data_IF_067645647161
#
_entry.id   IF_067645647161
#
_cell.length_a   1.000
_cell.length_b   1.000
_cell.length_c   1.000
_cell.angle_alpha   90.00
_cell.angle_beta   90.00
_cell.angle_gamma   90.00
#
_symmetry.space_group_name_H-M   'P 1'
#
loop_
_entity.id
_entity.type
_entity.pdbx_description
1 polymer ?
#
# COMPACT_ATOMS: atom_id res chain seq x y z
N UNK A 1 -25.54 64.45 47.82
CA UNK A 1 -23.86 64.39 47.25
C UNK A 1 -24.31 62.64 48.11
N UNK A 2 -24.15 61.89 46.95
CA UNK A 2 -24.37 60.35 46.82
C UNK A 2 -24.55 59.50 46.04
N UNK A 3 -23.00 59.83 44.76
CA UNK A 3 -23.44 58.69 43.39
C UNK A 3 -21.59 58.09 43.27
N UNK A 4 -21.48 57.43 42.74
CA UNK A 4 -20.25 56.81 42.15
C UNK A 4 -19.46 56.19 43.74
N UNK A 5 -19.42 55.06 43.22
CA UNK A 5 -18.31 53.55 43.57
C UNK A 5 -19.43 52.43 43.16
N UNK A 6 -18.61 51.39 42.71
CA UNK A 6 -19.16 49.88 42.71
C UNK A 6 -20.25 49.83 41.29
N UNK A 7 -19.09 50.21 40.14
CA UNK A 7 -19.24 49.59 38.61
C UNK A 7 -18.11 49.30 38.49
N UNK A 8 -17.32 48.77 38.77
CA UNK A 8 -15.91 48.69 38.33
C UNK A 8 -14.76 47.23 38.31
N UNK A 9 -16.07 45.96 38.78
CA UNK A 9 -15.27 44.84 39.13
C UNK A 9 -15.99 43.64 38.76
N UNK A 10 -16.99 44.14 37.92
CA UNK A 10 -17.64 42.13 37.52
C UNK A 10 -16.99 42.19 35.68
N UNK A 11 -16.54 43.08 35.04
CA UNK A 11 -16.27 43.32 33.94
C UNK A 11 -14.75 42.59 32.97
N UNK A 12 -14.10 41.96 34.09
CA UNK A 12 -12.85 41.28 34.10
C UNK A 12 -12.86 40.03 34.04
N UNK A 13 -14.20 39.48 34.73
CA UNK A 13 -13.86 37.67 34.68
C UNK A 13 -14.16 37.16 33.36
N UNK A 14 -14.84 37.42 32.28
CA UNK A 14 -15.38 36.94 30.86
C UNK A 14 -14.54 36.82 30.13
N UNK A 15 -13.07 37.44 30.08
CA UNK A 15 -11.78 37.53 28.96
C UNK A 15 -10.72 35.99 29.38
N UNK A 16 -11.32 35.52 30.38
CA UNK A 16 -10.62 33.87 30.59
C UNK A 16 -11.20 33.03 29.15
N UNK A 17 -11.68 33.51 27.95
CA UNK A 17 -12.36 33.24 26.99
C UNK A 17 -11.32 31.85 27.08
N UNK A 18 -11.50 30.56 27.38
CA UNK A 18 -10.72 29.21 27.27
C UNK A 18 -10.50 29.25 25.41
N UNK A 19 -8.67 29.60 25.54
CA UNK A 19 -8.00 29.13 24.40
C UNK A 19 -8.08 27.63 24.36
N UNK A 20 -9.10 26.81 23.91
CA UNK A 20 -8.97 25.59 23.36
C UNK A 20 -8.19 25.62 22.42
N UNK A 21 -6.69 24.82 22.84
CA UNK A 21 -5.19 25.02 22.38
C UNK A 21 -5.67 24.18 20.87
N UNK A 22 -5.59 24.67 19.56
CA UNK A 22 -6.11 24.40 18.17
C UNK A 22 -5.29 23.63 17.82
N UNK A 23 -5.22 22.28 17.71
CA UNK A 23 -4.80 21.48 16.61
C UNK A 23 -4.08 22.30 15.30
N UNK A 24 -2.72 22.25 15.52
CA UNK A 24 -2.11 22.46 14.27
C UNK A 24 -0.89 21.80 14.40
N UNK A 25 -0.48 21.44 12.66
CA UNK A 25 0.76 21.01 12.16
C UNK A 25 1.27 21.62 10.81
N UNK A 26 2.61 20.99 10.80
CA UNK A 26 3.49 22.42 10.30
C UNK A 26 4.28 20.88 8.71
N UNK A 27 4.49 20.87 7.72
CA UNK A 27 4.91 20.08 6.95
C UNK A 27 6.60 20.48 6.68
N UNK A 28 7.08 19.49 6.02
CA UNK A 28 7.93 19.59 5.35
C UNK A 28 9.23 20.74 6.02
N UNK A 29 9.74 21.14 4.99
CA UNK A 29 10.53 22.34 5.03
C UNK A 29 9.60 23.24 5.83
N UNK A 30 9.10 23.53 6.27
CA UNK A 30 7.94 24.79 7.78
C UNK A 30 8.29 24.07 9.04
N UNK A 31 8.82 22.51 9.09
CA UNK A 31 9.70 21.88 10.19
C UNK A 31 10.92 22.47 10.87
N UNK A 32 10.65 23.07 12.18
CA UNK A 32 12.10 23.80 12.43
C UNK A 32 13.08 22.92 12.53
N UNK A 33 14.46 22.85 12.22
CA UNK A 33 15.63 21.77 11.68
C UNK A 33 15.97 21.11 13.06
N UNK A 34 16.04 22.28 14.48
CA UNK A 34 15.99 20.89 15.14
C UNK A 34 14.78 19.70 15.75
N UNK A 35 13.76 19.88 15.09
CA UNK A 35 12.90 19.12 15.41
C UNK A 35 12.99 17.78 14.28
N UNK A 36 13.30 17.91 13.11
CA UNK A 36 13.65 17.26 12.07
C UNK A 36 15.03 16.41 12.67
N UNK A 37 15.76 16.98 13.03
CA UNK A 37 17.43 16.38 13.38
C UNK A 37 17.55 15.37 14.82
N UNK A 38 16.39 16.03 15.89
CA UNK A 38 15.72 15.03 17.15
C UNK A 38 15.10 13.71 16.51
N UNK A 39 14.12 13.70 15.53
CA UNK A 39 13.87 12.97 14.60
C UNK A 39 14.09 12.16 14.08
N UNK A 40 15.35 12.45 13.37
CA UNK A 40 16.37 11.77 12.54
C UNK A 40 17.42 10.84 13.49
N UNK A 41 17.85 11.66 14.77
CA UNK A 41 18.55 10.97 15.09
C UNK A 41 17.35 9.77 15.67
N UNK A 42 16.42 9.66 16.30
CA UNK A 42 15.71 8.70 17.06
C UNK A 42 14.96 8.02 16.07
N UNK A 43 15.30 7.87 14.82
CA UNK A 43 14.42 7.26 13.65
C UNK A 43 16.01 5.97 13.50
N UNK A 44 17.00 6.51 13.14
CA UNK A 44 18.71 5.96 12.90
C UNK A 44 18.52 5.01 14.17
N UNK A 45 18.30 5.47 15.62
CA UNK A 45 19.15 4.61 16.67
C UNK A 45 17.87 3.72 16.48
N UNK A 46 16.90 3.61 16.25
CA UNK A 46 15.69 2.62 16.31
C UNK A 46 16.05 1.66 15.30
N UNK A 47 16.26 2.11 13.88
CA UNK A 47 16.55 1.37 13.23
C UNK A 47 17.68 0.30 12.87
N UNK A 48 18.92 1.13 13.61
CA UNK A 48 19.80 0.36 14.02
C UNK A 48 20.00 -0.69 15.00
N UNK A 49 18.88 -0.39 15.62
CA UNK A 49 18.71 -1.60 16.91
C UNK A 49 17.91 -2.78 16.34
N UNK A 50 16.96 -2.37 15.28
CA UNK A 50 16.51 -3.23 14.83
C UNK A 50 17.58 -4.35 13.94
N UNK A 51 18.38 -3.89 12.68
CA UNK A 51 18.97 -4.17 12.48
C UNK A 51 20.33 -4.97 12.84
N UNK A 52 20.80 -4.39 14.14
CA UNK A 52 21.73 -5.43 15.24
C UNK A 52 20.79 -6.10 16.43
N UNK A 53 19.46 -6.29 15.98
CA UNK A 53 18.78 -7.21 16.69
C UNK A 53 18.66 -6.65 18.33
N UNK A 54 18.81 -5.56 18.65
CA UNK A 54 19.26 -4.49 20.11
C UNK A 54 17.66 -4.52 20.65
N UNK A 55 17.42 -5.79 21.21
CA UNK A 55 16.01 -5.79 21.61
C UNK A 55 15.78 -5.06 22.93
N UNK A 56 16.69 -5.08 23.65
CA UNK A 56 16.36 -4.49 24.87
C UNK A 56 16.67 -2.99 24.75
N UNK A 57 17.99 -2.43 24.32
CA UNK A 57 17.68 -1.01 23.85
C UNK A 57 16.62 -0.83 22.97
N UNK A 58 15.96 -1.59 22.02
CA UNK A 58 14.52 -1.23 21.13
C UNK A 58 13.35 -0.92 22.14
N UNK A 59 13.22 -1.36 23.44
CA UNK A 59 12.53 -1.45 23.87
C UNK A 59 12.15 0.22 24.26
N UNK A 60 13.38 0.51 24.74
CA UNK A 60 13.45 1.82 25.84
C UNK A 60 12.50 3.20 24.28
N UNK A 61 12.52 2.60 23.25
CA UNK A 61 12.10 3.63 21.86
C UNK A 61 10.99 3.71 21.52
N UNK A 62 10.05 2.52 22.09
CA UNK A 62 8.53 2.35 21.84
C UNK A 62 8.05 2.58 22.35
N UNK A 63 6.62 3.38 22.30
CA UNK A 63 5.57 3.44 23.29
C UNK A 63 4.57 2.21 23.58
N UNK A 64 4.45 1.97 25.03
CA UNK A 64 3.61 1.00 25.60
C UNK A 64 2.90 0.36 24.93
N UNK A 65 1.65 0.87 24.09
CA UNK A 65 0.85 0.69 23.13
C UNK A 65 1.58 0.12 22.21
N UNK A 66 2.69 0.45 21.68
CA UNK A 66 3.50 0.34 20.29
C UNK A 66 3.59 -1.10 20.95
N UNK A 67 4.26 -1.29 21.93
CA UNK A 67 5.17 -2.72 22.71
C UNK A 67 4.04 -3.93 22.26
N UNK A 68 2.80 -3.38 22.90
CA UNK A 68 1.78 -4.20 23.09
C UNK A 68 1.03 -4.89 21.96
N UNK A 69 0.69 -4.03 20.43
CA UNK A 69 0.71 -4.15 19.25
C UNK A 69 1.94 -5.19 18.93
N UNK A 70 3.00 -4.76 19.25
CA UNK A 70 3.87 -5.55 18.57
C UNK A 70 3.77 -7.04 18.91
N UNK A 71 3.17 -7.38 20.29
CA UNK A 71 3.73 -8.19 21.54
C UNK A 71 5.39 -8.73 21.23
N UNK A 72 5.12 -10.17 21.52
CA UNK A 72 6.73 -10.36 22.10
C UNK A 72 7.83 -9.55 21.07
N UNK A 73 8.66 -8.78 20.91
CA UNK A 73 9.95 -8.06 20.40
C UNK A 73 10.72 -9.25 19.78
N UNK A 74 11.31 -10.35 20.48
CA UNK A 74 11.78 -11.23 20.15
C UNK A 74 11.41 -12.15 18.86
N UNK A 75 9.87 -12.20 18.92
CA UNK A 75 9.29 -13.40 17.89
C UNK A 75 9.25 -12.45 16.63
N UNK A 76 8.98 -11.23 16.61
CA UNK A 76 8.76 -10.48 15.50
C UNK A 76 9.83 -9.85 14.96
N UNK A 77 10.95 -10.07 15.64
CA UNK A 77 12.36 -9.33 15.40
C UNK A 77 12.59 -9.90 13.78
N UNK A 78 12.75 -10.97 13.43
CA UNK A 78 12.85 -11.42 11.97
C UNK A 78 12.04 -10.77 10.99
N UNK A 79 10.84 -10.57 11.17
CA UNK A 79 9.92 -9.66 10.31
C UNK A 79 10.37 -8.30 10.66
N UNK A 80 10.92 -7.75 11.85
CA UNK A 80 11.26 -6.26 11.71
C UNK A 80 12.38 -6.00 10.84
N UNK A 81 13.23 -6.73 10.32
CA UNK A 81 14.71 -7.06 10.11
C UNK A 81 14.43 -6.99 8.40
N UNK A 82 12.87 -7.50 8.04
CA UNK A 82 13.05 -7.83 6.61
C UNK A 82 12.24 -6.65 5.95
N UNK A 83 11.57 -5.67 7.15
CA UNK A 83 10.71 -4.56 6.76
C UNK A 83 11.24 -2.85 6.96
N UNK A 84 12.60 -2.87 8.16
CA UNK A 84 13.22 -1.82 8.02
C UNK A 84 14.15 -1.30 6.81
N UNK A 85 13.62 0.30 7.07
CA UNK A 85 14.43 0.74 5.87
C UNK A 85 15.99 0.21 5.76
N UNK A 86 17.03 0.65 4.95
CA UNK A 86 17.97 0.25 4.69
C UNK A 86 18.98 1.17 5.05
N UNK A 87 20.30 1.40 5.04
CA UNK A 87 20.93 2.93 5.27
C UNK A 87 20.61 3.95 4.51
N UNK A 88 20.17 3.48 3.47
CA UNK A 88 20.07 4.36 1.97
C UNK A 88 18.00 4.42 2.20
N UNK A 89 17.70 5.47 2.37
CA UNK A 89 16.28 5.68 1.91
C UNK A 89 15.87 7.39 1.83
N UNK A 90 14.60 7.64 1.20
CA UNK A 90 14.21 8.60 0.65
C UNK A 90 13.35 9.07 1.64
N UNK A 91 13.50 10.18 2.73
CA UNK A 91 12.31 10.91 3.15
C UNK A 91 11.17 12.02 1.91
N UNK A 92 10.02 11.57 2.08
CA UNK A 92 8.64 11.77 1.26
C UNK A 92 8.13 13.32 1.51
N UNK A 93 8.03 13.13 3.12
CA UNK A 93 6.67 13.88 3.48
C UNK A 93 7.12 13.40 4.91
N UNK A 94 7.05 15.11 5.73
CA UNK A 94 7.31 14.49 7.37
C UNK A 94 6.08 15.56 8.02
N UNK A 95 5.41 15.67 8.87
CA UNK A 95 4.35 16.07 9.85
C UNK A 95 4.66 16.57 11.24
N UNK A 96 4.60 17.40 11.10
CA UNK A 96 4.52 17.94 13.60
C UNK A 96 3.51 18.35 13.88
N UNK A 97 3.21 17.87 14.50
CA UNK A 97 1.53 17.75 15.10
C UNK A 97 1.81 18.54 16.97
N UNK A 98 1.08 19.25 17.06
CA UNK A 98 0.44 19.95 18.38
C UNK A 98 -0.52 20.11 18.27
N UNK A 99 -1.14 20.37 19.90
CA UNK A 99 -2.07 20.96 20.78
C UNK A 99 -3.14 19.35 20.52
N UNK A 100 -3.16 18.07 20.28
CA UNK A 100 -3.65 17.09 19.80
C UNK A 100 -4.47 16.37 21.37
N UNK A 101 -5.36 16.02 20.82
CA UNK A 101 -6.59 15.58 22.33
C UNK A 101 -6.41 14.18 21.96
N UNK A 102 -5.89 13.45 23.46
CA UNK A 102 -6.09 11.99 23.27
C UNK A 102 -7.07 11.55 22.80
N UNK A 103 -7.21 10.44 21.80
CA UNK A 103 -8.05 9.22 21.18
C UNK A 103 -8.34 10.47 19.43
N UNK A 104 -8.02 11.70 19.30
CA UNK A 104 -8.30 12.42 18.44
C UNK A 104 -7.36 11.09 16.84
N UNK A 105 -8.33 11.10 16.06
CA UNK A 105 -8.09 10.87 14.73
C UNK A 105 -7.59 12.20 13.76
N UNK A 106 -6.03 11.92 13.38
CA UNK A 106 -5.91 13.90 12.52
C UNK A 106 -5.18 13.40 11.30
N UNK A 107 -6.21 13.88 10.51
CA UNK A 107 -5.67 14.13 8.74
C UNK A 107 -5.02 14.63 8.74
N UNK A 108 -3.71 14.17 8.35
CA UNK A 108 -2.67 14.94 7.67
C UNK A 108 -2.67 14.95 6.05
N UNK A 109 -2.69 15.88 5.59
CA UNK A 109 -2.98 16.08 4.17
C UNK A 109 -1.63 16.16 3.52
N UNK A 110 -1.41 15.62 2.40
CA UNK A 110 -0.16 15.96 1.80
C UNK A 110 0.06 17.46 1.25
N UNK A 111 1.39 17.43 0.87
CA UNK A 111 1.67 18.74 0.34
C UNK A 111 1.14 19.11 -0.88
N UNK A 112 1.10 17.84 -1.98
CA UNK A 112 0.25 17.66 -2.99
C UNK A 112 -0.71 16.99 -2.82
N UNK A 113 -1.71 17.23 -1.99
CA UNK A 113 -3.11 16.93 -1.95
C UNK A 113 -3.30 14.98 -2.18
N UNK A 114 -2.67 13.86 -2.56
CA UNK A 114 -2.62 12.82 -2.93
C UNK A 114 -2.88 12.21 -2.20
N UNK A 115 -2.87 12.36 -0.81
CA UNK A 115 -3.16 11.30 0.32
C UNK A 115 -3.27 12.23 1.59
N UNK A 116 -4.12 11.30 2.51
CA UNK A 116 -4.60 11.40 4.03
C UNK A 116 -3.95 10.30 4.77
N UNK A 117 -3.01 10.65 5.64
CA UNK A 117 -2.69 9.55 7.23
C UNK A 117 -3.42 10.03 8.11
N UNK A 118 -4.47 9.07 8.80
CA UNK A 118 -5.26 8.63 9.96
C UNK A 118 -4.58 8.02 10.66
N UNK A 119 -4.34 8.64 11.81
CA UNK A 119 -3.70 8.09 13.11
C UNK A 119 -4.58 8.62 14.07
N UNK A 120 -4.09 7.63 15.52
CA UNK A 120 -4.88 7.61 17.02
C UNK A 120 -3.87 8.71 17.47
N UNK A 121 -3.88 9.57 18.13
CA UNK A 121 -3.14 10.64 19.07
C UNK A 121 -3.32 10.26 20.49
N UNK A 122 -2.75 9.66 21.07
CA UNK A 122 -2.64 9.93 22.85
C UNK A 122 -1.60 11.00 23.25
N UNK A 123 -0.81 11.76 22.65
CA UNK A 123 0.17 12.74 22.79
C UNK A 123 -0.30 14.21 22.39
N UNK A 124 0.18 15.09 23.27
CA UNK A 124 -0.21 16.42 23.23
C UNK A 124 0.72 17.24 21.68
N UNK A 125 1.95 16.17 21.61
CA UNK A 125 3.16 16.14 20.32
C UNK A 125 2.92 15.02 19.52
N UNK A 126 3.24 14.85 18.62
CA UNK A 126 3.53 13.99 17.23
C UNK A 126 4.22 14.39 16.18
N UNK A 127 5.09 13.42 15.62
CA UNK A 127 5.48 13.67 14.43
C UNK A 127 5.50 11.87 13.57
N UNK A 128 5.10 12.97 11.88
CA UNK A 128 4.71 11.28 11.52
C UNK A 128 5.90 11.42 10.11
N UNK A 129 6.59 10.67 9.64
CA UNK A 129 7.69 10.54 8.76
C UNK A 129 7.66 9.62 7.90
N UNK A 130 7.37 9.85 6.62
CA UNK A 130 7.08 8.63 5.91
C UNK A 130 8.67 8.59 4.66
N UNK A 131 8.58 7.39 4.62
CA UNK A 131 10.31 6.95 4.31
C UNK A 131 9.66 6.04 2.74
N UNK A 132 10.74 5.90 1.79
CA UNK A 132 10.49 5.14 0.50
C UNK A 132 12.13 4.44 0.39
N UNK A 133 12.12 3.70 0.25
CA UNK A 133 13.01 2.78 -0.36
C UNK A 133 13.10 1.29 -0.98
N UNK A 134 13.75 0.77 -2.18
CA UNK A 134 13.46 -0.17 -2.39
C UNK A 134 14.01 -1.31 -2.20
N UNK A 135 13.57 -2.77 -2.46
CA UNK A 135 13.42 -4.16 -2.20
C UNK A 135 13.71 -4.88 -3.58
N UNK A 136 14.64 -5.37 -4.07
CA UNK A 136 14.58 -5.66 -5.54
C UNK A 136 13.46 -4.42 -6.45
N UNK A 137 12.40 -5.40 -6.89
CA UNK A 137 11.57 -4.29 -7.66
C UNK A 137 10.50 -3.84 -7.08
N UNK A 138 10.32 -4.14 -5.69
CA UNK A 138 9.02 -3.39 -4.93
C UNK A 138 9.77 -2.31 -4.20
N UNK A 139 8.79 -0.85 -4.51
CA UNK A 139 9.22 0.01 -3.60
C UNK A 139 8.46 -0.08 -2.27
N UNK A 140 9.30 -0.08 -1.57
CA UNK A 140 8.48 -0.03 0.34
C UNK A 140 8.09 1.33 0.52
N UNK A 141 6.66 1.58 1.45
CA UNK A 141 6.77 2.76 2.47
C UNK A 141 6.65 2.63 3.28
N UNK A 142 7.72 3.50 4.33
CA UNK A 142 7.55 3.01 5.81
C UNK A 142 7.01 4.47 6.53
N UNK A 143 6.03 4.31 6.99
CA UNK A 143 5.43 5.39 8.24
C UNK A 143 5.65 4.91 9.03
N UNK A 144 6.61 6.45 9.75
CA UNK A 144 7.04 6.09 11.31
C UNK A 144 6.43 7.20 11.78
N UNK A 145 5.53 7.14 13.14
CA UNK A 145 4.40 7.62 14.03
C UNK A 145 5.44 8.03 15.31
N UNK A 146 5.84 8.95 15.78
CA UNK A 146 6.41 9.40 17.08
C UNK A 146 5.47 10.64 17.80
N UNK A 147 5.31 9.94 19.18
CA UNK A 147 4.49 10.87 19.91
C UNK A 147 5.60 11.14 21.03
N UNK A 148 5.19 12.42 22.38
CA UNK A 148 5.84 12.71 23.39
C UNK A 148 4.19 13.30 24.32
N UNK A 149 4.24 12.98 25.29
CA UNK A 149 3.28 13.34 26.37
C UNK A 149 3.11 14.71 26.54
N UNK A 150 4.23 15.42 26.64
CA UNK A 150 4.79 16.82 26.38
C UNK A 150 6.05 17.39 26.42
N UNK A 151 6.86 17.96 27.10
CA UNK A 151 8.00 18.66 26.65
C UNK A 151 8.76 18.28 27.70
N UNK A 152 9.09 17.60 28.60
CA UNK A 152 9.52 16.62 29.25
C UNK A 152 9.60 15.36 29.30
N UNK A 153 8.79 14.69 28.49
CA UNK A 153 8.81 13.61 28.01
C UNK A 153 9.67 13.16 26.87
N UNK A 154 10.34 11.93 26.49
CA UNK A 154 11.09 11.73 25.16
C UNK A 154 9.76 11.29 24.30
N UNK A 155 10.69 11.25 23.29
CA UNK A 155 10.08 10.74 22.19
C UNK A 155 9.76 9.32 21.69
N UNK A 156 8.64 8.95 21.95
CA UNK A 156 8.57 7.53 21.30
C UNK A 156 7.73 7.50 20.14
N UNK A 157 8.39 6.12 19.87
CA UNK A 157 7.58 5.56 18.38
C UNK A 157 6.71 4.95 19.17
N UNK A 158 5.42 5.20 18.40
CA UNK A 158 4.02 4.66 18.75
C UNK A 158 3.52 3.68 18.04
N UNK A 159 3.83 4.05 16.39
CA UNK A 159 3.71 2.75 15.46
C UNK A 159 4.75 3.24 14.69
N UNK A 160 4.53 1.85 13.65
CA UNK A 160 5.48 2.16 12.11
C UNK A 160 4.82 1.15 11.52
N UNK A 161 4.36 1.45 10.29
CA UNK A 161 3.74 0.59 8.95
C UNK A 161 4.66 0.41 7.95
N UNK A 162 5.09 -0.80 7.21
CA UNK A 162 5.86 -0.93 6.14
C UNK A 162 5.02 -1.56 5.31
N UNK A 163 4.72 -0.97 4.18
CA UNK A 163 3.61 -1.80 3.08
C UNK A 163 4.15 -0.89 1.92
N UNK A 164 3.58 -1.70 0.59
CA UNK A 164 3.83 -1.74 -0.49
C UNK A 164 3.32 -0.10 -1.21
N UNK A 165 4.43 0.56 -1.21
CA UNK A 165 4.07 2.02 -2.33
C UNK A 165 3.53 1.55 -4.13
N UNK A 166 4.81 0.81 -4.49
CA UNK A 166 4.80 0.65 -5.79
C UNK A 166 5.56 -0.88 -6.46
N UNK A 167 5.72 -1.01 -7.69
CA UNK A 167 6.55 -1.76 -8.29
C UNK A 167 7.29 -1.15 -9.45
N UNK A 168 8.76 -1.16 -9.46
CA UNK A 168 9.56 -0.75 -10.35
C UNK A 168 9.21 1.04 -10.62
N UNK A 169 9.34 1.37 -9.06
CA UNK A 169 9.37 3.30 -9.06
C UNK A 169 7.49 3.38 -9.17
N UNK A 170 6.50 2.59 -9.84
CA UNK A 170 5.12 3.18 -10.56
C UNK A 170 4.13 2.90 -8.92
N UNK A 171 3.80 3.93 -8.23
CA UNK A 171 2.76 3.44 -7.33
C UNK A 171 1.24 3.35 -8.11
N UNK A 172 0.16 3.51 -6.93
CA UNK A 172 -1.29 3.59 -7.04
C UNK A 172 -1.67 4.52 -8.21
N UNK A 173 -1.26 5.41 -8.34
CA UNK A 173 -1.54 6.64 -9.12
C UNK A 173 -1.38 6.36 -10.76
N UNK A 174 -0.24 6.29 -10.74
CA UNK A 174 0.92 5.59 -11.76
C UNK A 174 -0.32 4.52 -12.70
N UNK A 175 -0.20 3.31 -12.06
CA UNK A 175 -1.24 2.29 -12.36
C UNK A 175 -2.71 2.64 -12.79
N UNK A 176 -3.81 3.53 -11.88
CA UNK A 176 -4.79 3.93 -12.32
C UNK A 176 -4.83 4.58 -13.40
N UNK A 177 -3.94 5.46 -13.69
CA UNK A 177 -3.63 6.09 -15.18
C UNK A 177 -3.30 5.16 -16.30
N UNK A 178 -2.39 4.11 -16.37
CA UNK A 178 -2.55 2.83 -16.85
C UNK A 178 -3.70 2.19 -16.97
N UNK A 179 -4.30 2.34 -16.62
CA UNK A 179 -5.42 1.43 -16.71
C UNK A 179 -6.40 2.54 -17.10
N UNK A 180 -6.61 3.69 -17.44
CA UNK A 180 -7.36 4.63 -18.10
C UNK A 180 -7.05 4.41 -19.47
N UNK A 181 -5.96 4.87 -19.61
CA UNK A 181 -5.28 4.54 -21.19
C UNK A 181 -5.50 3.38 -21.55
N UNK A 182 -5.79 2.03 -21.34
CA UNK A 182 -5.98 1.03 -21.87
C UNK A 182 -7.37 0.78 -22.04
N UNK A 183 -8.27 1.51 -21.21
CA UNK A 183 -9.67 1.09 -21.35
C UNK A 183 -9.49 2.18 -22.87
N UNK A 184 -9.53 2.97 -22.91
CA UNK A 184 -9.44 4.10 -23.91
C UNK A 184 -9.08 3.88 -25.30
N UNK A 185 -7.80 2.22 -25.47
CA UNK A 185 -7.46 1.77 -26.34
C UNK A 185 -8.25 0.60 -26.63
N UNK A 186 -9.27 0.67 -25.84
CA UNK A 186 -10.24 -0.76 -26.20
C UNK A 186 -9.47 -1.86 -25.34
N UNK A 187 -8.30 -1.85 -24.65
CA UNK A 187 -7.57 -3.37 -24.10
C UNK A 187 -8.51 -3.52 -22.60
N UNK A 188 -9.53 -4.29 -22.61
CA UNK A 188 -10.17 -4.24 -21.20
C UNK A 188 -9.72 -5.07 -20.51
N UNK A 189 -8.93 -6.23 -20.74
CA UNK A 189 -8.45 -6.75 -19.88
C UNK A 189 -7.24 -6.27 -19.07
N UNK A 190 -6.35 -5.49 -20.09
CA UNK A 190 -5.36 -4.68 -19.35
C UNK A 190 -5.65 -3.74 -18.53
N UNK A 191 -6.66 -3.23 -18.76
CA UNK A 191 -7.18 -2.43 -18.41
C UNK A 191 -7.78 -2.38 -16.59
N UNK A 192 -8.28 -3.76 -16.59
CA UNK A 192 -8.85 -4.53 -15.12
C UNK A 192 -7.76 -4.42 -14.65
N UNK A 193 -6.39 -5.14 -15.17
CA UNK A 193 -5.52 -5.55 -14.63
C UNK A 193 -4.44 -4.50 -13.97
N UNK A 194 -4.46 -3.44 -14.71
CA UNK A 194 -3.86 -2.45 -13.75
C UNK A 194 -4.50 -1.37 -12.71
N UNK A 195 -5.81 -1.61 -13.07
CA UNK A 195 -6.80 -0.95 -11.96
C UNK A 195 -6.72 -1.99 -11.05
N UNK A 196 -6.74 -3.41 -11.22
CA UNK A 196 -6.59 -4.33 -9.26
C UNK A 196 -5.23 -4.09 -9.25
N UNK A 197 -4.29 -3.99 -10.31
CA UNK A 197 -3.14 -3.36 -8.93
C UNK A 197 -2.51 -1.79 -8.36
N UNK A 198 -3.56 -1.25 -8.86
CA UNK A 198 -4.15 0.51 -8.34
C UNK A 198 -4.40 0.41 -7.20
N UNK A 199 -5.98 -0.25 -6.92
CA UNK A 199 -6.35 -0.61 -6.26
C UNK A 199 -5.96 -0.74 -4.63
N UNK A 200 -4.85 -2.28 -5.09
CA UNK A 200 -4.21 -3.37 -4.17
C UNK A 200 -3.58 -2.77 -4.09
N UNK A 201 -2.41 -1.72 -4.29
CA UNK A 201 -1.29 -0.84 -3.50
C UNK A 201 -2.41 0.30 -3.35
N UNK A 202 -3.41 0.93 -3.17
CA UNK A 202 -3.90 2.05 -2.92
C UNK A 202 -4.36 1.81 -1.18
N UNK A 203 -4.53 0.41 -1.05
CA UNK A 203 -5.27 -0.24 0.28
C UNK A 203 -4.07 -0.73 1.25
N UNK A 204 -2.84 -1.01 0.94
CA UNK A 204 -1.79 -1.97 1.31
C UNK A 204 -1.35 -1.27 2.26
N UNK A 205 -1.50 0.09 3.02
CA UNK A 205 -1.57 0.57 4.54
C UNK A 205 -2.57 -0.05 5.39
N UNK A 206 -3.53 -0.39 5.27
CA UNK A 206 -4.76 -1.03 5.43
C UNK A 206 -5.46 0.40 6.17
N UNK A 207 -5.46 1.59 5.72
CA UNK A 207 -6.56 2.70 6.08
C UNK A 207 -5.54 3.79 6.81
N UNK A 208 -4.13 3.54 6.62
CA UNK A 208 -3.34 4.32 7.92
C UNK A 208 -3.27 5.53 6.60
N UNK A 209 -2.41 4.29 5.40
CA UNK A 209 -2.40 6.11 4.46
C UNK A 209 -3.34 5.55 2.91
N UNK A 210 -4.34 7.17 3.15
CA UNK A 210 -5.15 6.91 2.06
C UNK A 210 -4.91 7.57 1.01
N UNK A 211 -5.27 7.18 0.13
CA UNK A 211 -4.74 8.17 -1.32
C UNK A 211 -6.45 8.57 -1.61
N UNK A 212 -6.62 9.88 -1.46
CA UNK A 212 -7.81 10.79 -2.10
C UNK A 212 -8.49 10.24 -2.65
N UNK A 213 -8.09 9.18 -4.59
CA UNK A 213 -8.30 9.02 -5.28
C UNK A 213 -9.09 7.84 -5.26
N UNK A 214 -9.05 6.95 -3.88
CA UNK A 214 -8.96 5.57 -3.75
C UNK A 214 -10.64 5.01 -3.90
N UNK A 215 -11.94 6.00 -3.53
CA UNK A 215 -13.00 5.73 -4.23
C UNK A 215 -13.01 5.43 -6.03
N UNK A 216 -12.26 6.79 -6.40
CA UNK A 216 -12.09 6.42 -7.95
C UNK A 216 -11.65 5.46 -8.43
N UNK A 217 -11.10 4.83 -7.86
CA UNK A 217 -9.97 4.03 -8.40
C UNK A 217 -10.90 2.68 -8.02
N UNK A 218 -11.99 2.60 -6.89
CA UNK A 218 -12.80 1.28 -6.90
C UNK A 218 -13.93 1.19 -7.52
N UNK A 219 -14.00 2.50 -7.95
CA UNK A 219 -15.18 2.40 -9.01
C UNK A 219 -15.15 2.53 -10.58
N UNK A 220 -13.53 2.11 -10.81
CA UNK A 220 -13.21 2.66 -12.33
C UNK A 220 -12.99 1.08 -12.26
N UNK A 221 -12.23 0.11 -11.46
CA UNK A 221 -12.32 -1.03 -11.23
C UNK A 221 -13.67 -2.30 -11.57
N UNK A 222 -14.74 -1.29 -10.42
CA UNK A 222 -15.74 -2.13 -10.34
C UNK A 222 -16.66 -2.16 -12.05
N UNK A 223 -16.49 -0.67 -12.52
CA UNK A 223 -17.19 -0.60 -13.62
C UNK A 223 -16.47 -1.17 -14.90
N UNK A 224 -15.00 -1.59 -14.51
CA UNK A 224 -14.24 -2.42 -15.42
C UNK A 224 -14.68 -3.98 -15.58
N UNK A 225 -14.62 -4.51 -14.35
CA UNK A 225 -15.52 -5.82 -13.58
C UNK A 225 -16.48 -6.13 -14.26
N UNK A 226 -17.63 -4.86 -14.51
CA UNK A 226 -18.74 -5.12 -15.12
C UNK A 226 -18.79 -5.48 -16.52
N UNK A 227 -17.90 -4.92 -17.36
CA UNK A 227 -17.92 -4.76 -18.65
C UNK A 227 -16.72 -6.11 -19.07
N UNK A 228 -15.88 -6.70 -18.36
CA UNK A 228 -15.08 -7.78 -18.45
C UNK A 228 -16.28 -8.76 -18.30
N UNK A 229 -17.16 -9.13 -17.43
CA UNK A 229 -17.88 -9.94 -17.43
C UNK A 229 -19.29 -10.11 -18.63
N UNK A 230 -19.67 -8.67 -18.95
CA UNK A 230 -20.34 -8.64 -19.93
C UNK A 230 -19.25 -8.92 -21.23
N UNK A 231 -18.08 -8.31 -21.46
CA UNK A 231 -17.29 -9.33 -22.74
C UNK A 231 -16.99 -10.49 -22.44
N UNK A 232 -16.49 -11.06 -21.28
CA UNK A 232 -16.20 -12.27 -21.12
C UNK A 232 -16.60 -13.45 -20.20
N UNK A 233 -17.45 -13.92 -20.80
CA UNK A 233 -18.69 -15.21 -20.12
C UNK A 233 -17.15 -15.97 -19.51
N UNK A 234 -16.57 -15.97 -18.30
CA UNK A 234 -15.95 -17.12 -17.65
C UNK A 234 -17.02 -18.11 -16.59
N UNK A 235 -16.53 -19.53 -17.10
CA UNK A 235 -15.49 -19.78 -17.97
C UNK A 235 -15.47 -20.02 -19.31
N UNK A 236 -14.61 -19.69 -19.66
CA UNK A 236 -14.50 -19.94 -21.01
C UNK A 236 -13.63 -20.97 -21.58
N UNK A 237 -14.94 -21.73 -22.26
CA UNK A 237 -14.18 -23.25 -23.29
C UNK A 237 -13.88 -22.82 -23.80
N UNK A 238 -12.45 -23.94 -23.99
CA UNK A 238 -11.76 -23.28 -25.44
C UNK A 238 -11.65 -24.95 -26.27
N UNK A 239 -13.50 -24.79 -27.03
CA UNK A 239 -13.34 -25.89 -28.02
C UNK A 239 -12.64 -26.58 -28.87
N UNK A 240 -12.02 -25.74 -29.26
CA UNK A 240 -10.72 -25.58 -30.32
C UNK A 240 -9.72 -26.49 -30.23
N UNK A 241 -9.48 -26.87 -28.70
CA UNK A 241 -8.44 -27.59 -28.60
C UNK A 241 -8.38 -28.80 -27.68
N UNK A 242 -8.12 -30.21 -27.88
CA UNK A 242 -8.44 -31.62 -27.49
C UNK A 242 -9.05 -31.58 -25.85
N UNK A 243 -8.34 -31.43 -25.43
CA UNK A 243 -8.88 -31.42 -23.95
C UNK A 243 -9.75 -29.99 -23.67
N UNK A 244 -10.25 -29.43 -24.18
CA UNK A 244 -11.35 -28.74 -23.76
C UNK A 244 -10.96 -27.72 -22.55
N UNK A 245 -9.73 -27.23 -22.31
CA UNK A 245 -9.83 -26.45 -20.96
C UNK A 245 -10.44 -25.09 -20.81
N UNK A 246 -10.59 -24.74 -19.76
CA UNK A 246 -11.70 -23.85 -19.27
C UNK A 246 -11.11 -22.67 -18.84
N UNK A 247 -10.60 -21.70 -19.22
CA UNK A 247 -10.13 -20.52 -18.59
C UNK A 247 -11.35 -20.10 -17.58
N UNK A 248 -10.92 -19.97 -16.30
CA UNK A 248 -11.51 -19.52 -14.90
C UNK A 248 -11.36 -18.12 -14.99
N UNK A 249 -10.35 -17.61 -14.52
CA UNK A 249 -9.98 -16.51 -14.49
C UNK A 249 -8.56 -16.08 -15.18
N UNK A 250 -8.32 -14.43 -14.77
CA UNK A 250 -6.86 -13.68 -15.04
C UNK A 250 -6.43 -12.86 -13.78
N UNK A 251 -5.56 -13.01 -13.42
CA UNK A 251 -5.40 -12.37 -12.33
C UNK A 251 -3.75 -11.75 -12.59
N UNK A 252 -3.44 -11.15 -11.82
CA UNK A 252 -2.25 -10.41 -11.80
C UNK A 252 -0.98 -11.31 -10.83
N UNK A 253 -0.24 -11.14 -11.21
CA UNK A 253 0.74 -12.21 -10.56
C UNK A 253 2.35 -11.47 -10.82
N UNK A 254 2.82 -11.26 -9.10
CA UNK A 254 3.40 -10.46 -9.08
C UNK A 254 5.23 -11.43 -9.41
N UNK A 255 6.32 -10.56 -9.85
CA UNK A 255 7.46 -11.54 -9.95
C UNK A 255 8.68 -10.14 -9.57
N UNK A 256 9.77 -10.45 -9.31
CA UNK A 256 11.00 -10.20 -8.84
C UNK A 256 11.10 -8.78 -10.81
N UNK A 257 10.07 -8.91 -11.60
CA UNK A 257 9.79 -8.05 -12.93
C UNK A 257 8.90 -7.46 -13.38
N UNK A 258 7.93 -7.64 -12.23
CA UNK A 258 6.66 -6.47 -11.67
C UNK A 258 5.35 -7.87 -12.23
N UNK A 259 5.07 -7.46 -12.22
CA UNK A 259 3.36 -7.74 -12.99
C UNK A 259 3.15 -8.46 -14.23
N UNK A 260 2.89 -9.87 -14.30
CA UNK A 260 2.26 -10.02 -15.78
C UNK A 260 1.12 -10.24 -15.58
N UNK A 261 0.20 -10.74 -16.53
CA UNK A 261 -0.88 -11.62 -16.38
C UNK A 261 -0.78 -13.27 -16.29
N UNK A 262 -1.85 -13.51 -15.20
CA UNK A 262 -1.76 -15.53 -15.24
C UNK A 262 -2.94 -15.64 -15.48
N UNK A 263 -3.13 -16.59 -16.30
CA UNK A 263 -4.25 -17.41 -16.94
C UNK A 263 -4.17 -18.78 -16.13
N UNK A 264 -5.26 -18.63 -15.00
CA UNK A 264 -5.79 -20.00 -14.47
C UNK A 264 -6.90 -20.71 -15.39
N UNK A 265 -6.81 -21.86 -15.49
CA UNK A 265 -7.37 -22.76 -15.92
C UNK A 265 -8.15 -24.43 -15.43
N UNK A 266 -8.82 -25.15 -15.95
CA UNK A 266 -8.87 -26.12 -15.90
C UNK A 266 -8.52 -27.22 -16.88
N UNK A 267 -8.25 -28.19 -16.65
CA UNK A 267 -7.83 -29.59 -18.02
C UNK A 267 -8.49 -30.45 -16.68
N UNK A 268 -9.01 -31.70 -17.81
CA UNK A 268 -8.95 -33.29 -17.29
C UNK A 268 -7.95 -33.79 -17.70
N UNK A 269 -6.93 -33.07 -17.77
CA UNK A 269 -5.72 -34.52 -18.27
C UNK A 269 -5.10 -34.41 -16.76
N UNK A 270 -4.05 -35.41 -16.86
CA UNK A 270 -3.32 -36.03 -15.66
C UNK A 270 -1.82 -35.00 -15.83
N UNK A 271 -1.42 -34.26 -14.56
CA UNK A 271 -0.46 -33.60 -14.40
C UNK A 271 1.06 -33.73 -14.82
N UNK A 272 0.63 -34.43 -15.89
CA UNK A 272 1.82 -35.01 -16.79
C UNK A 272 2.51 -33.77 -17.57
N UNK A 273 4.10 -33.32 -17.32
CA UNK A 273 4.07 -31.65 -17.47
C UNK A 273 4.47 -32.01 -19.39
N UNK A 274 4.71 -32.89 -20.34
CA UNK A 274 5.10 -32.28 -20.96
C UNK A 274 3.50 -32.50 -21.92
N UNK A 275 2.31 -33.11 -21.81
CA UNK A 275 0.88 -32.68 -22.00
C UNK A 275 0.70 -31.25 -21.55
N UNK A 276 0.78 -30.45 -20.31
CA UNK A 276 0.52 -29.93 -20.20
C UNK A 276 1.14 -28.41 -20.66
N UNK A 277 2.20 -29.16 -21.13
CA UNK A 277 3.49 -27.80 -21.62
C UNK A 277 2.91 -27.45 -23.04
N UNK A 278 1.87 -29.01 -24.18
CA UNK A 278 1.75 -28.90 -25.47
C UNK A 278 0.17 -27.91 -25.37
N UNK A 279 -0.68 -28.47 -24.49
CA UNK A 279 -1.94 -27.42 -24.00
C UNK A 279 -1.73 -26.45 -23.73
N UNK A 280 -0.31 -25.53 -23.01
CA UNK A 280 -0.59 -24.17 -23.19
C UNK A 280 0.03 -24.24 -23.95
N UNK A 281 0.78 -24.50 -24.73
CA UNK A 281 1.11 -23.48 -26.43
C UNK A 281 -0.24 -23.33 -26.75
N UNK A 282 -1.06 -24.26 -26.88
CA UNK A 282 -2.41 -24.51 -27.71
C UNK A 282 -3.07 -23.29 -27.16
N UNK A 283 -3.54 -23.06 -25.83
CA UNK A 283 -4.02 -21.76 -25.16
C UNK A 283 -3.51 -20.38 -25.49
N UNK A 284 -1.80 -20.50 -25.42
CA UNK A 284 -1.31 -19.21 -26.03
C UNK A 284 -1.18 -18.86 -27.27
N UNK A 285 -1.86 -20.00 -28.22
CA UNK A 285 -1.97 -19.45 -29.75
C UNK A 285 -3.22 -19.10 -29.56
N UNK A 286 -4.13 -19.16 -28.46
CA UNK A 286 -5.71 -18.58 -29.02
C UNK A 286 -5.89 -17.27 -28.21
N UNK A 287 -4.99 -16.93 -27.10
CA UNK A 287 -5.63 -16.39 -26.06
C UNK A 287 -5.24 -14.45 -26.61
N UNK A 288 -4.74 -14.37 -27.45
CA UNK A 288 -4.72 -12.83 -28.14
C UNK A 288 -6.32 -13.10 -29.03
N UNK A 289 -6.83 -13.88 -29.40
CA UNK A 289 -8.40 -13.76 -29.61
C UNK A 289 -9.39 -13.49 -28.27
N UNK A 290 -8.80 -14.30 -27.83
CA UNK A 290 -10.08 -14.17 -26.10
C UNK A 290 -9.83 -12.97 -25.99
N UNK A 291 -8.36 -12.80 -24.98
CA UNK A 291 -7.94 -11.01 -24.70
C UNK A 291 -7.39 -10.18 -25.72
N UNK A 292 -8.10 -9.85 -26.43
CA UNK A 292 -7.17 -8.98 -27.23
C UNK A 292 -6.31 -7.69 -26.79
N UNK A 293 -5.17 -7.71 -26.97
CA UNK A 293 -3.69 -7.00 -26.64
C UNK A 293 -3.36 -7.86 -25.33
N UNK A 294 -3.47 -8.63 -24.96
CA UNK A 294 -2.70 -9.63 -23.73
C UNK A 294 -1.74 -9.79 -23.53
N UNK A 295 -1.07 -10.02 -25.43
CA UNK A 295 0.40 -10.35 -25.57
C UNK A 295 1.58 -9.38 -25.84
N UNK A 296 0.57 -8.07 -25.98
CA UNK A 296 1.19 -6.55 -26.17
C UNK A 296 2.20 -6.20 -25.44
N UNK A 297 1.59 -6.11 -24.28
CA UNK A 297 2.38 -4.73 -22.97
C UNK A 297 3.24 -5.58 -22.31
N UNK A 298 3.76 -6.92 -22.31
CA UNK A 298 3.54 -7.56 -21.03
C UNK A 298 4.54 -8.26 -21.83
N UNK A 299 6.24 -8.71 -21.51
CA UNK A 299 7.16 -9.60 -21.90
C UNK A 299 6.60 -11.33 -21.86
N UNK A 300 6.04 -11.13 -20.76
CA UNK A 300 5.33 -12.83 -20.56
C UNK A 300 4.40 -12.98 -19.82
N UNK A 301 3.54 -14.35 -20.18
CA UNK A 301 2.23 -14.71 -19.51
C UNK A 301 2.10 -15.62 -18.84
N UNK A 302 1.89 -15.87 -17.31
CA UNK A 302 1.74 -16.84 -16.82
C UNK A 302 0.64 -17.67 -17.33
N UNK A 303 0.78 -19.23 -16.62
CA UNK A 303 -0.42 -20.18 -16.79
C UNK A 303 -0.41 -21.22 -15.88
N UNK A 304 -1.72 -21.18 -15.03
CA UNK A 304 -1.65 -22.18 -14.16
C UNK A 304 -2.70 -23.11 -14.54
N UNK A 305 -2.44 -24.49 -14.77
CA UNK A 305 -3.34 -25.52 -14.78
C UNK A 305 -3.51 -25.57 -13.43
N UNK A 306 -5.09 -26.28 -12.58
CA UNK A 306 -5.53 -26.97 -12.20
C UNK A 306 -6.36 -28.22 -13.22
N UNK A 307 -6.75 -29.63 -12.01
CA UNK A 307 -7.37 -30.21 -12.55
C UNK A 307 -8.99 -30.28 -12.02
N UNK A 308 -10.02 -30.40 -13.09
CA UNK A 308 -11.19 -30.34 -13.01
C UNK A 308 -11.96 -31.17 -11.76
N UNK A 309 -11.27 -32.26 -11.96
CA UNK A 309 -11.82 -32.96 -11.09
C UNK A 309 -11.48 -32.85 -9.58
N UNK A 310 -10.82 -32.17 -9.01
CA UNK A 310 -9.12 -31.40 -7.87
C UNK A 310 -10.37 -30.03 -7.41
N UNK A 311 -11.41 -30.70 -6.43
CA UNK A 311 -12.59 -29.57 -6.37
C UNK A 311 -12.16 -28.55 -5.54
N UNK A 312 -10.62 -29.29 -4.58
CA UNK A 312 -10.01 -28.80 -3.24
C UNK A 312 -9.11 -27.36 -4.41
N UNK A 313 -8.85 -27.90 -5.46
CA UNK A 313 -7.85 -26.76 -6.56
C UNK A 313 -6.41 -26.65 -5.68
N UNK A 314 -5.86 -27.77 -4.52
CA UNK A 314 -4.57 -28.11 -4.11
C UNK A 314 -3.71 -28.33 -4.70
N UNK A 315 -3.84 -28.66 -6.54
CA UNK A 315 -2.63 -29.31 -6.75
C UNK A 315 -2.65 -28.35 -8.14
N UNK A 316 -1.37 -27.68 -8.60
CA UNK A 316 -1.70 -27.12 -9.85
C UNK A 316 0.17 -27.28 -10.92
N UNK A 317 -0.26 -26.90 -11.73
CA UNK A 317 1.30 -26.84 -13.14
C UNK A 317 1.40 -25.51 -13.17
N UNK A 318 2.93 -25.03 -13.05
CA UNK A 318 2.84 -23.99 -13.38
C UNK A 318 3.53 -23.59 -14.87
N UNK A 319 3.42 -23.17 -15.90
CA UNK A 319 3.75 -22.45 -16.99
C UNK A 319 4.09 -20.81 -17.47
N UNK A 320 5.40 -20.87 -17.96
CA UNK A 320 5.81 -19.15 -18.28
C UNK A 320 5.73 -19.01 -19.63
N UNK A 321 5.08 -18.68 -20.67
CA UNK A 321 5.13 -18.27 -21.69
C UNK A 321 5.91 -16.93 -22.17
N UNK A 322 6.83 -17.01 -23.31
CA UNK A 322 7.48 -15.42 -23.46
C UNK A 322 6.42 -14.95 -24.71
N UNK A 323 6.55 -13.59 -24.82
CA UNK A 323 5.47 -12.69 -26.01
C UNK A 323 6.93 -11.96 -26.73
N UNK A 324 6.01 -12.04 -28.13
CA UNK A 324 7.11 -10.84 -28.98
C UNK A 324 6.76 -9.37 -28.42
N UNK A 325 7.43 -8.77 -27.39
CA UNK A 325 7.44 -7.32 -27.30
C UNK A 325 7.47 -6.47 -28.16
N UNK A 326 6.69 -5.39 -28.21
CA UNK A 326 7.09 -4.92 -29.74
C UNK A 326 8.35 -4.80 -29.49
N UNK A 327 8.97 -4.37 -30.65
CA UNK A 327 10.35 -3.34 -31.08
C UNK A 327 10.11 -2.18 -30.75
N UNK A 328 10.38 -1.02 -30.27
CA UNK A 328 10.19 -0.06 -29.89
C UNK A 328 10.61 0.78 -30.83
#
# INVERSE_FOLDING_TARGET
MRKLLIIGYCLISFLAFSQKKKFSYTSNENIPEVMKTQIQQLNNRIFSFIRNKQIDSLQAYFSPEALKNLGNLEEQMPMLQKIVPPKEYKVIDEYWGRGLKPGASVPVISSSLTYFINYPSDYEESYVKILRFNQGNVTLQTICFYGRKDKNHPWKMSFFNTSSWGFNDQGALEYYQKSKKFQAQGYLLNAYLEAKIALDLARASQGIFQFQQEADMSKHLNALAKKMNEAFKLPILLDSIPDKPEIVTVIPQDTPQGFFPMIIYLTDTTFEPDFLKKECDLIHQQIEKVFPGITKFRAKIFYRAYNRKDKERKKHYGIIKKTPLPKD
#
